data_IF_559668628851
#
_entry.id   IF_559668628851
#
_cell.length_a   1.000
_cell.length_b   1.000
_cell.length_c   1.000
_cell.angle_alpha   90.00
_cell.angle_beta   90.00
_cell.angle_gamma   90.00
#
_symmetry.space_group_name_H-M   'P 1'
#
loop_
_entity.id
_entity.type
_entity.pdbx_description
1 polymer ?
#
# COMPACT_ATOMS: atom_id res chain seq x y z
N UNK A 1 7.93 102.85 36.16
CA UNK A 1 8.80 101.38 36.72
C UNK A 1 8.42 100.88 36.46
N UNK A 2 9.11 99.97 36.20
CA UNK A 2 9.32 98.36 35.29
C UNK A 2 8.26 97.89 34.30
N UNK A 3 8.72 97.94 33.50
CA UNK A 3 8.67 97.29 32.66
C UNK A 3 8.79 95.66 32.34
N UNK A 4 7.52 94.73 31.90
CA UNK A 4 8.41 93.34 31.77
C UNK A 4 8.20 92.97 30.28
N UNK A 5 9.45 92.07 29.52
CA UNK A 5 9.11 92.12 27.98
C UNK A 5 8.96 90.57 28.00
N UNK A 6 7.51 90.39 26.51
CA UNK A 6 7.17 89.15 26.61
C UNK A 6 7.42 88.28 25.33
N UNK A 7 7.00 87.50 25.70
CA UNK A 7 7.89 85.83 25.58
C UNK A 7 7.09 85.36 24.22
N UNK A 8 7.44 85.15 22.98
CA UNK A 8 7.65 84.74 22.03
C UNK A 8 7.69 83.30 22.23
N UNK A 9 6.53 82.66 22.26
CA UNK A 9 6.40 81.13 21.98
C UNK A 9 6.50 80.42 20.18
N UNK A 10 7.35 80.18 20.30
CA UNK A 10 7.84 79.62 18.49
C UNK A 10 7.31 78.12 18.40
N UNK A 11 6.10 77.67 17.72
CA UNK A 11 6.08 76.35 17.20
C UNK A 11 6.98 76.07 16.60
N UNK A 12 7.67 75.00 16.74
CA UNK A 12 7.83 74.06 16.38
C UNK A 12 7.42 72.86 15.23
N UNK A 13 7.43 72.97 14.33
CA UNK A 13 7.07 72.44 13.13
C UNK A 13 8.02 71.29 13.48
N UNK A 14 6.68 70.11 13.91
CA UNK A 14 6.96 68.49 13.54
C UNK A 14 7.19 67.65 12.08
N UNK A 15 8.20 67.89 12.05
CA UNK A 15 8.96 66.80 10.88
C UNK A 15 8.31 65.62 10.85
N UNK A 16 7.33 64.99 10.01
CA UNK A 16 7.08 64.00 9.76
C UNK A 16 8.05 62.84 8.77
N UNK A 17 9.04 62.41 9.53
CA UNK A 17 9.95 62.01 8.23
C UNK A 17 9.46 60.57 7.93
N UNK A 18 9.07 60.49 6.55
CA UNK A 18 8.62 59.86 5.97
C UNK A 18 9.42 58.63 5.50
N UNK A 19 9.25 57.59 5.59
CA UNK A 19 10.13 55.81 5.72
C UNK A 19 10.49 55.64 4.40
N UNK A 20 11.55 55.19 4.31
CA UNK A 20 12.22 55.05 2.80
C UNK A 20 11.86 54.48 1.53
N UNK A 21 11.71 54.95 0.60
CA UNK A 21 10.62 54.22 -0.53
C UNK A 21 11.67 52.79 -0.63
N UNK A 22 13.02 52.66 -0.10
CA UNK A 22 13.41 51.52 -0.65
C UNK A 22 13.44 50.35 0.47
N UNK A 23 12.93 50.36 1.38
CA UNK A 23 12.80 49.20 1.96
C UNK A 23 11.00 48.37 1.75
N UNK A 24 10.34 49.41 1.18
CA UNK A 24 8.66 49.00 0.55
C UNK A 24 9.15 47.95 -0.80
N UNK A 25 9.94 48.74 -1.85
CA UNK A 25 10.47 47.91 -2.99
C UNK A 25 10.82 46.54 -2.58
N UNK A 26 11.97 46.53 -1.32
CA UNK A 26 12.63 45.24 -1.33
C UNK A 26 11.40 44.32 -0.86
N UNK A 27 10.69 44.73 0.15
CA UNK A 27 9.44 44.19 0.72
C UNK A 27 8.59 43.62 -0.47
N UNK A 28 8.14 44.14 -1.32
CA UNK A 28 6.77 43.49 -2.45
C UNK A 28 8.11 42.63 -3.07
N UNK A 29 9.47 42.79 -3.73
CA UNK A 29 10.01 42.36 -4.80
C UNK A 29 10.42 40.51 -3.81
N UNK A 30 10.37 40.74 -2.37
CA UNK A 30 10.46 39.61 -1.25
C UNK A 30 9.05 38.85 -1.10
N UNK A 31 8.31 39.87 -1.48
CA UNK A 31 6.75 39.08 -1.25
C UNK A 31 6.09 38.26 -2.64
N UNK A 32 7.05 39.34 -3.89
CA UNK A 32 7.12 38.20 -4.82
C UNK A 32 7.29 36.81 -5.31
N UNK A 33 8.65 36.87 -4.67
CA UNK A 33 9.42 35.78 -5.32
C UNK A 33 8.84 34.52 -3.53
N UNK A 34 8.46 34.72 -2.74
CA UNK A 34 8.04 34.28 -1.74
C UNK A 34 6.29 33.85 -2.58
N UNK A 35 5.42 34.69 -3.03
CA UNK A 35 4.27 33.56 -3.96
C UNK A 35 4.65 33.40 -4.86
N UNK A 36 5.50 33.42 -5.81
CA UNK A 36 6.15 32.50 -6.75
C UNK A 36 6.58 30.90 -6.30
N UNK A 37 7.17 31.04 -5.40
CA UNK A 37 7.83 29.56 -4.30
C UNK A 37 6.02 29.21 -4.59
N UNK A 38 5.56 29.41 -3.58
CA UNK A 38 3.98 29.08 -3.37
C UNK A 38 3.10 28.32 -4.40
N UNK A 39 3.24 29.58 -5.73
CA UNK A 39 2.92 29.06 -6.92
C UNK A 39 3.52 27.75 -7.50
N UNK A 40 4.45 27.77 -7.24
CA UNK A 40 5.50 26.68 -8.13
C UNK A 40 5.07 25.54 -7.16
N UNK A 41 4.85 25.66 -5.74
CA UNK A 41 4.75 24.10 -5.17
C UNK A 41 3.08 23.68 -5.23
N UNK A 42 2.72 24.66 -5.15
CA UNK A 42 1.17 24.36 -5.56
C UNK A 42 1.27 23.92 -6.81
N UNK A 43 1.91 24.40 -7.49
CA UNK A 43 1.36 23.97 -8.82
C UNK A 43 2.27 22.18 -9.11
N UNK A 44 3.17 22.11 -8.89
CA UNK A 44 4.01 21.12 -8.41
C UNK A 44 3.32 20.17 -7.65
N UNK A 45 2.76 20.34 -6.87
CA UNK A 45 1.77 19.32 -5.83
C UNK A 45 0.36 19.26 -7.26
N UNK A 46 -0.28 19.57 -7.42
CA UNK A 46 -1.00 19.75 -8.58
C UNK A 46 -0.58 18.60 -9.59
N UNK A 47 0.30 19.19 -10.48
CA UNK A 47 1.08 18.37 -11.31
C UNK A 47 0.80 16.78 -10.91
N UNK A 48 1.60 16.67 -10.05
CA UNK A 48 1.85 15.29 -8.85
C UNK A 48 0.42 14.57 -8.93
N UNK A 49 -0.16 15.39 -8.61
CA UNK A 49 -1.44 14.42 -8.05
C UNK A 49 -2.51 14.23 -9.28
N UNK A 50 -2.22 15.35 -10.69
CA UNK A 50 -2.99 14.52 -11.47
C UNK A 50 -2.44 13.18 -12.00
N UNK A 51 -0.70 13.58 -12.66
CA UNK A 51 -0.62 12.75 -13.27
C UNK A 51 -0.08 11.19 -12.58
N UNK A 52 -0.57 10.84 -11.04
CA UNK A 52 -0.63 10.21 -10.13
C UNK A 52 -1.74 9.43 -10.75
N UNK A 53 -2.93 9.83 -10.94
CA UNK A 53 -3.90 9.43 -11.04
C UNK A 53 -4.55 8.73 -11.90
N UNK A 54 -3.48 8.81 -13.35
CA UNK A 54 -3.23 8.07 -14.40
C UNK A 54 -2.67 6.62 -14.18
N UNK A 55 -3.96 5.49 -14.74
CA UNK A 55 -3.23 4.33 -14.28
C UNK A 55 -3.89 4.03 -13.09
N UNK A 56 -4.18 4.72 -12.18
CA UNK A 56 -4.63 3.92 -10.98
C UNK A 56 -5.87 3.54 -10.53
N UNK A 57 -6.56 3.81 -11.32
CA UNK A 57 -7.78 2.69 -11.83
C UNK A 57 -8.77 2.45 -12.56
N UNK A 58 -9.43 1.46 -13.19
CA UNK A 58 -9.88 1.00 -14.04
C UNK A 58 -11.34 1.25 -13.93
N UNK A 59 -11.34 1.74 -15.45
CA UNK A 59 -12.62 2.54 -15.52
C UNK A 59 -14.07 1.47 -15.99
N UNK A 60 -13.97 0.40 -16.24
CA UNK A 60 -14.69 -0.82 -16.91
C UNK A 60 -13.77 -2.23 -16.76
N UNK A 61 -14.78 -2.64 -15.57
CA UNK A 61 -14.29 -4.53 -15.21
C UNK A 61 -15.40 -5.44 -15.17
N UNK A 62 -15.37 -6.32 -16.15
CA UNK A 62 -16.10 -7.10 -16.17
C UNK A 62 -15.75 -8.91 -15.16
N UNK A 63 -16.91 -8.90 -14.09
CA UNK A 63 -16.33 -10.10 -13.25
C UNK A 63 -16.61 -11.64 -13.99
N UNK A 64 -15.43 -12.16 -14.14
CA UNK A 64 -15.36 -13.16 -14.39
C UNK A 64 -16.44 -14.45 -13.89
N UNK A 65 -16.81 -15.65 -14.63
CA UNK A 65 -17.99 -16.40 -14.50
C UNK A 65 -17.24 -16.77 -13.05
N UNK A 66 -18.33 -17.30 -11.95
CA UNK A 66 -17.99 -18.30 -10.57
C UNK A 66 -18.72 -19.41 -10.88
N UNK A 67 -17.55 -20.30 -10.48
CA UNK A 67 -17.75 -21.84 -10.38
C UNK A 67 -18.69 -21.66 -8.94
N UNK A 68 -19.88 -22.27 -8.67
CA UNK A 68 -20.38 -22.42 -7.30
C UNK A 68 -20.93 -21.31 -6.56
N UNK A 69 -21.15 -19.82 -6.88
CA UNK A 69 -21.90 -18.74 -6.67
C UNK A 69 -22.80 -18.67 -7.30
N UNK A 70 -24.16 -18.69 -6.25
CA UNK A 70 -24.78 -18.24 -7.70
C UNK A 70 -25.46 -16.42 -7.54
N UNK A 71 -24.91 -16.43 -8.60
CA UNK A 71 -24.45 -15.17 -9.31
C UNK A 71 -25.24 -14.59 -10.66
N UNK A 72 -25.69 -13.46 -11.28
CA UNK A 72 -26.11 -13.23 -12.10
C UNK A 72 -25.17 -11.98 -12.56
N UNK A 73 -24.54 -11.53 -13.57
CA UNK A 73 -23.82 -10.42 -14.35
C UNK A 73 -24.88 -9.67 -15.38
N UNK A 74 -24.96 -8.48 -15.22
CA UNK A 74 -26.45 -7.96 -16.32
C UNK A 74 -25.46 -8.01 -17.51
N UNK A 75 -25.99 -7.41 -18.90
CA UNK A 75 -25.39 -6.89 -19.65
C UNK A 75 -25.09 -5.16 -19.52
N UNK A 76 -25.43 -4.51 -18.48
CA UNK A 76 -24.72 -3.16 -18.26
C UNK A 76 -23.81 -3.47 -16.86
N UNK A 77 -23.43 -4.54 -16.73
CA UNK A 77 -22.11 -4.80 -15.76
C UNK A 77 -22.53 -4.70 -14.06
N UNK A 78 -23.81 -4.27 -14.26
CA UNK A 78 -24.27 -5.02 -12.26
C UNK A 78 -24.29 -6.46 -12.06
N UNK A 79 -24.04 -6.25 -11.01
CA UNK A 79 -23.74 -8.33 -10.39
C UNK A 79 -25.47 -8.29 -9.09
N UNK A 80 -26.15 -9.29 -9.67
CA UNK A 80 -27.18 -9.68 -8.64
C UNK A 80 -26.85 -10.77 -7.67
N UNK A 81 -26.50 -10.37 -6.71
CA UNK A 81 -26.40 -11.96 -5.57
C UNK A 81 -26.84 -11.63 -4.38
N UNK A 82 -27.79 -12.68 -3.75
CA UNK A 82 -28.67 -12.75 -2.49
C UNK A 82 -29.49 -11.52 -2.72
N UNK A 83 -30.19 -11.32 -3.96
CA UNK A 83 -31.39 -10.48 -3.89
C UNK A 83 -31.12 -8.77 -4.32
N UNK A 84 -29.94 -8.61 -4.12
CA UNK A 84 -29.15 -7.20 -4.05
C UNK A 84 -28.29 -6.96 -5.69
N UNK A 85 -28.68 -5.54 -5.39
CA UNK A 85 -27.72 -5.47 -7.16
C UNK A 85 -26.93 -4.49 -6.73
N UNK A 86 -25.38 -5.04 -7.55
CA UNK A 86 -24.03 -4.16 -6.92
C UNK A 86 -23.44 -3.94 -8.68
N UNK A 87 -23.11 -2.26 -8.23
CA UNK A 87 -22.43 -1.91 -9.78
C UNK A 87 -20.79 -1.45 -9.22
N UNK A 88 -20.06 -2.05 -10.37
CA UNK A 88 -18.45 -1.95 -10.23
C UNK A 88 -18.11 -0.41 -9.46
N UNK A 89 -17.23 -0.02 -9.00
CA UNK A 89 -16.30 0.96 -8.42
C UNK A 89 -15.62 1.24 -9.06
N UNK A 90 -15.36 1.97 -10.36
CA UNK A 90 -14.43 2.53 -11.01
C UNK A 90 -13.23 3.54 -10.35
N UNK A 91 -13.66 3.51 -9.17
CA UNK A 91 -12.75 4.69 -7.92
C UNK A 91 -11.58 3.46 -7.41
N UNK A 92 -11.99 2.67 -6.88
CA UNK A 92 -10.94 1.44 -6.67
C UNK A 92 -9.38 1.22 -7.21
N UNK A 93 -8.43 2.21 -6.52
CA UNK A 93 -7.18 1.24 -7.08
C UNK A 93 -6.93 0.12 -5.71
N UNK A 94 -6.04 -0.67 -6.53
CA UNK A 94 -5.94 -2.23 -5.99
C UNK A 94 -4.56 -2.18 -6.15
N UNK A 95 -3.60 -1.99 -5.21
CA UNK A 95 -2.41 -2.38 -4.94
C UNK A 95 -1.95 -3.84 -4.39
N UNK A 96 -1.11 -4.72 -5.25
CA UNK A 96 -0.57 -5.84 -4.89
C UNK A 96 0.67 -5.44 -4.21
N UNK A 97 0.62 -5.87 -2.88
CA UNK A 97 2.13 -5.60 -1.92
C UNK A 97 2.55 -6.93 -1.71
N UNK A 98 3.88 -7.34 -2.31
CA UNK A 98 4.70 -9.05 -2.32
C UNK A 98 5.55 -8.42 -1.36
N UNK A 99 5.73 -9.58 -0.42
CA UNK A 99 6.91 -9.81 0.67
C UNK A 99 7.88 -11.15 -0.26
N UNK A 100 9.00 -10.58 -0.74
CA UNK A 100 10.26 -11.90 -1.44
C UNK A 100 11.09 -12.29 -0.64
N UNK A 101 11.33 -13.25 -0.49
CA UNK A 101 12.71 -13.94 0.34
C UNK A 101 13.60 -14.26 -0.12
N UNK A 102 14.20 -13.47 -1.52
CA UNK A 102 15.66 -13.61 -2.54
C UNK A 102 16.02 -12.40 -2.28
N UNK A 103 17.31 -12.03 -1.30
CA UNK A 103 17.80 -10.78 -1.37
C UNK A 103 18.67 -10.12 -2.16
N UNK A 104 19.33 -11.74 -3.05
CA UNK A 104 19.90 -11.12 -4.05
C UNK A 104 20.08 -10.82 -5.42
N UNK A 105 18.74 -10.76 -5.75
CA UNK A 105 17.48 -10.83 -7.07
C UNK A 105 16.80 -9.39 -7.09
N UNK A 106 16.81 -8.77 -5.99
CA UNK A 106 16.14 -7.39 -6.10
C UNK A 106 17.71 -6.43 -6.88
N UNK A 107 18.16 -6.86 -6.73
CA UNK A 107 19.94 -6.01 -6.38
C UNK A 107 20.43 -5.90 -7.81
N UNK A 108 19.68 -6.65 -8.94
CA UNK A 108 20.06 -6.31 -10.18
C UNK A 108 20.33 -7.74 -11.06
N UNK A 109 20.24 -8.77 -10.45
CA UNK A 109 20.67 -10.17 -11.47
C UNK A 109 19.13 -10.66 -11.87
N UNK A 110 19.13 -11.10 -13.15
CA UNK A 110 18.26 -11.50 -14.05
C UNK A 110 18.33 -13.05 -13.16
N UNK A 111 17.30 -13.53 -12.64
CA UNK A 111 16.46 -14.46 -12.37
C UNK A 111 16.80 -15.89 -13.67
N UNK A 112 16.92 -17.15 -13.21
CA UNK A 112 16.16 -18.19 -14.82
C UNK A 112 14.65 -18.51 -13.92
N UNK A 113 14.29 -17.97 -15.27
CA UNK A 113 13.05 -19.25 -14.91
C UNK A 113 12.51 -19.84 -13.89
N UNK A 114 11.93 -19.92 -12.94
CA UNK A 114 11.61 -21.06 -12.29
C UNK A 114 12.41 -21.29 -10.83
N UNK A 115 13.38 -19.55 -10.77
CA UNK A 115 14.36 -19.41 -9.58
C UNK A 115 14.24 -17.96 -9.22
N UNK A 116 13.34 -17.12 -9.29
CA UNK A 116 12.85 -16.27 -9.02
C UNK A 116 12.74 -15.62 -7.36
N UNK A 117 12.44 -16.61 -6.81
CA UNK A 117 12.29 -16.74 -5.46
C UNK A 117 10.62 -16.86 -4.97
N UNK A 118 10.15 -16.66 -4.02
CA UNK A 118 8.45 -17.03 -3.88
C UNK A 118 7.96 -15.73 -3.39
N UNK A 119 6.81 -15.35 -3.62
CA UNK A 119 6.28 -14.57 -2.67
C UNK A 119 5.62 -14.96 -1.85
N UNK A 120 6.37 -14.92 -0.41
CA UNK A 120 6.18 -15.11 0.58
C UNK A 120 4.51 -14.58 1.22
N UNK A 121 4.84 -13.24 0.97
CA UNK A 121 3.55 -12.74 1.69
C UNK A 121 2.76 -12.03 0.48
N UNK A 122 1.58 -12.10 0.47
CA UNK A 122 0.63 -11.32 -0.45
C UNK A 122 -0.42 -10.69 0.57
N UNK A 123 -0.50 -9.80 -0.24
CA UNK A 123 -1.44 -8.36 0.66
C UNK A 123 -2.05 -7.67 -0.56
N UNK A 124 -3.15 -7.66 -0.89
CA UNK A 124 -4.13 -6.51 -1.72
C UNK A 124 -4.49 -5.51 -0.94
N UNK A 125 -4.02 -4.23 -1.40
CA UNK A 125 -4.50 -2.96 -0.67
C UNK A 125 -5.34 -2.18 -1.95
N UNK A 126 -6.24 -2.18 -1.62
CA UNK A 126 -7.90 -1.53 -2.59
C UNK A 126 -8.35 -0.51 -1.96
N UNK A 127 -8.04 0.75 -2.66
CA UNK A 127 -8.18 2.43 -1.84
C UNK A 127 -9.54 2.57 -2.73
N UNK A 128 -10.70 2.87 -2.04
CA UNK A 128 -11.65 3.72 -3.07
C UNK A 128 -11.08 5.43 -2.90
N UNK A 129 -10.78 5.97 -3.90
CA UNK A 129 -10.26 7.00 -3.93
C UNK A 129 -10.63 8.19 -4.11
N UNK A 130 -12.14 7.62 -3.98
CA UNK A 130 -13.60 9.04 -3.90
C UNK A 130 -13.66 8.83 -2.12
N UNK A 131 -14.06 8.11 -1.45
CA UNK A 131 -13.97 8.05 -0.04
C UNK A 131 -12.58 7.60 0.74
N UNK A 132 -11.65 7.17 0.12
CA UNK A 132 -10.58 7.10 0.99
C UNK A 132 -10.56 5.61 1.61
N UNK A 133 -11.74 4.93 1.53
CA UNK A 133 -11.79 3.75 2.36
C UNK A 133 -10.78 2.85 1.48
N UNK A 134 -10.02 2.28 2.56
CA UNK A 134 -8.74 0.94 2.29
C UNK A 134 -9.21 -0.40 3.12
N UNK A 135 -9.22 -1.39 2.14
CA UNK A 135 -9.37 -2.54 2.34
C UNK A 135 -7.83 -2.85 1.46
N UNK A 136 -7.23 -3.75 3.43
CA UNK A 136 -6.04 -4.80 3.30
C UNK A 136 -6.44 -6.32 3.49
N UNK A 137 -6.76 -6.83 2.41
CA UNK A 137 -6.88 -8.39 1.96
C UNK A 137 -5.55 -9.21 1.75
N UNK A 138 -5.39 -9.60 3.03
CA UNK A 138 -4.46 -11.21 3.52
C UNK A 138 -4.54 -12.24 2.17
N UNK A 139 -3.74 -12.45 1.54
CA UNK A 139 -4.34 -13.56 0.55
C UNK A 139 -3.14 -15.06 0.81
N UNK A 140 -3.31 -16.04 1.06
CA UNK A 140 -2.23 -16.77 1.83
C UNK A 140 -1.52 -17.87 -0.03
N UNK A 141 -0.21 -18.04 0.66
CA UNK A 141 0.66 -17.98 -0.19
C UNK A 141 0.72 -19.16 -0.86
N UNK A 142 -0.20 -20.18 -0.11
CA UNK A 142 -0.55 -21.50 -0.57
C UNK A 142 -1.73 -21.65 -1.44
N UNK A 143 -2.42 -20.50 -1.47
CA UNK A 143 -3.61 -20.89 -2.26
C UNK A 143 -3.53 -21.48 -3.48
N UNK A 144 -4.19 -22.15 -4.28
CA UNK A 144 -4.27 -23.01 -5.19
C UNK A 144 -4.95 -21.67 -6.06
N UNK A 145 -4.18 -21.18 -7.22
CA UNK A 145 -4.72 -20.89 -8.55
C UNK A 145 -4.11 -20.93 -10.15
N UNK A 146 -4.67 -20.51 -11.26
CA UNK A 146 -4.08 -21.01 -12.46
C UNK A 146 -2.90 -19.83 -12.65
N UNK A 147 -1.90 -20.49 -12.75
CA UNK A 147 -0.67 -20.02 -12.43
C UNK A 147 -0.02 -19.77 -14.21
N UNK A 148 0.57 -19.04 -14.78
CA UNK A 148 1.37 -18.88 -15.74
C UNK A 148 2.55 -19.33 -15.65
N UNK A 149 2.86 -20.16 -16.86
CA UNK A 149 3.96 -21.69 -16.93
C UNK A 149 5.29 -21.09 -17.76
N UNK A 150 6.19 -21.03 -17.74
CA UNK A 150 7.41 -20.95 -18.28
C UNK A 150 8.47 -21.91 -18.26
N UNK A 151 9.09 -22.01 -19.40
CA UNK A 151 10.19 -22.97 -19.40
C UNK A 151 11.82 -21.95 -19.04
N UNK A 152 12.38 -23.14 -19.09
CA UNK A 152 14.08 -22.63 -18.53
C UNK A 152 14.30 -21.43 -19.46
N UNK A 153 13.90 -21.38 -20.32
CA UNK A 153 14.67 -20.44 -21.46
C UNK A 153 13.75 -19.03 -21.52
N UNK A 154 12.91 -19.41 -20.77
CA UNK A 154 11.82 -18.19 -20.79
C UNK A 154 10.31 -17.94 -21.95
N UNK A 155 10.19 -19.29 -22.52
CA UNK A 155 9.12 -19.58 -23.36
C UNK A 155 8.13 -19.26 -22.56
N UNK A 156 6.52 -19.48 -22.82
CA UNK A 156 5.46 -20.06 -22.14
C UNK A 156 4.74 -21.52 -22.76
N UNK A 157 4.90 -21.75 -21.59
CA UNK A 157 4.68 -23.10 -21.57
C UNK A 157 3.27 -24.02 -20.66
N UNK A 158 1.93 -23.08 -20.78
CA UNK A 158 0.86 -23.19 -20.43
C UNK A 158 0.06 -22.64 -19.21
N UNK A 159 -0.45 -23.10 -18.72
CA UNK A 159 -0.89 -22.42 -17.08
C UNK A 159 -1.33 -24.08 -16.28
N UNK A 160 -0.68 -24.06 -14.93
CA UNK A 160 -1.53 -24.78 -14.05
C UNK A 160 -1.81 -24.36 -12.47
N UNK A 161 -3.05 -25.16 -12.31
CA UNK A 161 -3.39 -24.67 -11.24
C UNK A 161 -2.33 -24.96 -10.18
N UNK A 162 -1.87 -24.26 -9.46
CA UNK A 162 -0.79 -24.39 -8.29
C UNK A 162 -0.43 -23.09 -7.40
N UNK A 163 0.30 -23.30 -6.40
CA UNK A 163 0.49 -22.36 -5.34
C UNK A 163 0.89 -21.30 -5.64
N UNK A 164 -0.18 -20.48 -5.72
CA UNK A 164 0.20 -18.52 -5.88
C UNK A 164 0.97 -17.95 -5.88
N UNK A 165 1.83 -18.27 -4.53
CA UNK A 165 3.26 -17.65 -4.51
C UNK A 165 4.50 -18.20 -5.15
N UNK A 166 4.53 -19.40 -6.54
CA UNK A 166 4.84 -19.67 -7.75
C UNK A 166 4.90 -18.75 -8.69
N UNK A 167 3.95 -18.12 -8.65
CA UNK A 167 3.88 -17.33 -9.93
C UNK A 167 4.95 -16.13 -10.03
N UNK A 168 5.54 -15.77 -8.68
CA UNK A 168 6.42 -15.09 -8.72
C UNK A 168 7.87 -15.44 -8.97
N UNK A 169 8.31 -17.21 -9.27
CA UNK A 169 9.57 -17.44 -9.53
C UNK A 169 9.57 -17.88 -11.17
N UNK A 170 8.30 -18.07 -11.81
CA UNK A 170 8.10 -17.98 -13.34
C UNK A 170 8.74 -17.04 -14.00
N UNK A 171 8.96 -15.21 -13.15
CA UNK A 171 9.07 -14.70 -14.24
C UNK A 171 11.24 -14.24 -13.66
N UNK A 172 11.30 -12.79 -14.38
CA UNK A 172 13.00 -12.41 -13.96
C UNK A 172 13.14 -11.77 -12.43
N UNK A 173 12.42 -12.08 -11.01
CA UNK A 173 13.13 -11.72 -10.08
C UNK A 173 12.71 -10.30 -9.63
N UNK A 174 11.68 -9.46 -10.94
CA UNK A 174 11.64 -8.37 -10.94
C UNK A 174 10.49 -8.08 -11.41
N UNK A 175 10.51 -7.12 -12.60
CA UNK A 175 9.32 -6.87 -12.80
C UNK A 175 8.33 -8.05 -13.71
N UNK A 176 8.19 -8.86 -14.54
CA UNK A 176 8.03 -10.14 -15.09
C UNK A 176 7.15 -11.00 -13.95
N UNK A 177 8.36 -11.21 -12.45
CA UNK A 177 7.91 -11.59 -11.65
C UNK A 177 6.69 -11.05 -11.05
N UNK A 178 6.48 -9.61 -10.59
CA UNK A 178 5.69 -9.04 -10.16
C UNK A 178 4.14 -9.14 -10.90
N UNK A 179 4.38 -8.77 -12.02
CA UNK A 179 3.16 -8.74 -12.97
C UNK A 179 2.51 -9.95 -13.49
N UNK A 180 3.47 -11.60 -13.16
CA UNK A 180 2.70 -12.62 -13.46
C UNK A 180 2.16 -12.94 -11.79
N UNK A 181 2.54 -12.27 -10.74
CA UNK A 181 2.07 -12.28 -9.61
C UNK A 181 0.58 -11.74 -9.65
N UNK A 182 0.70 -10.39 -10.05
CA UNK A 182 -0.56 -9.73 -10.43
C UNK A 182 -1.44 -10.10 -11.02
N UNK A 183 -1.30 -10.93 -12.19
CA UNK A 183 -2.15 -11.65 -12.81
C UNK A 183 -2.64 -12.84 -12.36
N UNK A 184 -1.68 -13.91 -12.20
CA UNK A 184 -2.61 -14.71 -10.71
C UNK A 184 -3.24 -14.48 -9.37
N UNK A 185 -2.96 -12.89 -9.00
CA UNK A 185 -3.86 -12.42 -8.02
C UNK A 185 -5.46 -12.10 -9.06
N UNK A 186 -5.49 -11.73 -10.04
CA UNK A 186 -6.45 -11.18 -11.02
C UNK A 186 -7.31 -12.01 -11.13
N UNK A 187 -7.09 -13.28 -11.49
CA UNK A 187 -7.40 -14.56 -11.60
C UNK A 187 -8.41 -15.36 -10.97
N UNK A 188 -7.17 -15.24 -8.83
CA UNK A 188 -8.23 -15.51 -7.90
C UNK A 188 -9.24 -14.72 -7.82
N UNK A 189 -9.33 -13.35 -8.23
CA UNK A 189 -10.26 -12.50 -7.72
C UNK A 189 -11.43 -12.02 -9.17
N UNK A 190 -11.80 -13.44 -9.60
CA UNK A 190 -12.75 -13.65 -10.82
C UNK A 190 -12.21 -12.22 -11.72
N UNK A 191 -10.56 -11.90 -11.81
CA UNK A 191 -10.38 -10.85 -13.21
C UNK A 191 -10.71 -9.60 -12.65
N UNK A 192 -11.11 -9.29 -11.18
CA UNK A 192 -10.66 -7.82 -10.76
C UNK A 192 -9.72 -7.27 -11.36
N UNK A 193 -9.52 -5.98 -11.63
CA UNK A 193 -8.01 -5.30 -11.93
C UNK A 193 -7.33 -5.16 -10.85
N UNK A 194 -5.59 -5.41 -11.02
CA UNK A 194 -5.01 -4.82 -10.04
C UNK A 194 -3.92 -4.15 -10.86
N UNK A 195 -3.79 -2.76 -10.67
CA UNK A 195 -3.38 -1.57 -11.41
C UNK A 195 -2.06 -1.57 -11.10
N UNK A 196 -1.61 -1.94 -9.58
CA UNK A 196 -0.05 -1.46 -9.30
C UNK A 196 0.60 -2.59 -8.40
N UNK A 197 1.70 -2.95 -8.24
CA UNK A 197 2.24 -3.84 -7.70
C UNK A 197 3.49 -3.23 -6.64
N UNK A 198 3.90 -3.75 -5.38
CA UNK A 198 5.16 -2.79 -4.41
C UNK A 198 5.55 -4.27 -3.91
N UNK A 199 6.31 -5.05 -4.33
CA UNK A 199 7.13 -5.98 -4.19
C UNK A 199 8.28 -5.23 -3.22
N UNK A 200 8.74 -5.85 -1.90
CA UNK A 200 9.71 -5.70 -0.82
C UNK A 200 10.65 -7.19 -1.05
N UNK A 201 11.89 -6.77 -0.24
CA UNK A 201 12.92 -7.84 -0.32
C UNK A 201 13.11 -7.53 1.65
N UNK A 202 12.96 -8.23 2.67
CA UNK A 202 13.84 -8.30 3.91
C UNK A 202 14.40 -7.17 4.69
N UNK A 203 15.17 -6.29 3.52
CA UNK A 203 15.87 -5.25 4.24
C UNK A 203 15.32 -3.73 3.68
N UNK A 204 14.17 -3.95 2.61
CA UNK A 204 13.17 -2.83 2.52
C UNK A 204 12.39 -3.00 4.24
N UNK A 205 11.38 -4.27 4.28
CA UNK A 205 10.90 -3.84 5.89
C UNK A 205 11.66 -3.97 6.85
N UNK A 206 12.90 -4.09 7.21
CA UNK A 206 13.65 -2.99 8.35
C UNK A 206 13.60 -1.75 8.43
N UNK A 207 13.54 -1.42 7.26
CA UNK A 207 13.91 0.20 6.92
C UNK A 207 12.60 0.62 6.88
N UNK A 208 11.76 0.37 6.59
CA UNK A 208 9.91 0.63 6.91
C UNK A 208 9.79 0.45 8.11
N UNK A 209 10.03 -0.60 8.72
CA UNK A 209 9.64 -0.39 10.43
C UNK A 209 10.76 0.58 11.09
N UNK A 210 11.80 0.72 11.11
CA UNK A 210 12.48 1.54 11.15
C UNK A 210 12.52 3.16 11.46
N UNK A 211 12.05 3.18 10.00
CA UNK A 211 10.65 4.75 9.97
C UNK A 211 9.68 4.97 10.76
N UNK A 212 8.70 4.25 10.72
CA UNK A 212 7.98 4.09 11.82
C UNK A 212 8.12 4.20 13.29
N UNK A 213 9.11 3.38 13.57
CA UNK A 213 9.59 3.35 15.22
C UNK A 213 9.03 2.05 15.70
N UNK A 214 9.06 2.18 17.13
CA UNK A 214 8.43 1.06 17.96
C UNK A 214 6.90 0.47 17.22
N UNK A 215 6.56 -0.47 17.22
CA UNK A 215 5.47 -1.42 17.09
C UNK A 215 5.11 -2.71 18.12
N UNK A 216 4.25 -2.22 18.88
CA UNK A 216 4.00 -3.09 19.61
C UNK A 216 3.38 -4.45 19.15
N UNK A 217 3.19 -5.88 19.61
CA UNK A 217 2.74 -7.07 18.76
C UNK A 217 2.60 -7.61 20.57
N UNK A 218 1.55 -8.59 20.45
CA UNK A 218 0.97 -9.59 20.88
C UNK A 218 1.26 -10.92 20.07
N UNK A 219 2.01 -11.61 20.49
CA UNK A 219 1.63 -13.09 19.36
C UNK A 219 0.94 -13.83 19.58
N UNK A 220 -0.08 -14.74 19.15
CA UNK A 220 -0.77 -15.55 18.60
C UNK A 220 -0.46 -16.75 19.13
N UNK A 221 0.98 -17.24 18.90
CA UNK A 221 1.98 -18.32 18.87
C UNK A 221 2.62 -18.17 20.11
N UNK A 222 3.48 -19.47 20.25
CA UNK A 222 4.94 -18.97 21.00
C UNK A 222 5.87 -19.05 19.66
N UNK A 223 6.94 -18.37 19.58
CA UNK A 223 8.04 -18.68 18.26
C UNK A 223 9.47 -18.47 19.03
N UNK A 224 9.92 -19.36 18.65
CA UNK A 224 11.71 -19.48 18.77
C UNK A 224 12.56 -18.91 17.38
N UNK A 225 12.98 -17.87 17.22
CA UNK A 225 13.65 -17.78 16.07
C UNK A 225 15.90 -17.77 16.31
N UNK A 226 15.34 -18.50 17.88
CA UNK A 226 17.13 -19.05 17.71
C UNK A 226 17.83 -17.32 18.09
N UNK A 227 17.54 -16.44 17.90
CA UNK A 227 17.56 -14.89 18.88
C UNK A 227 17.22 -14.53 19.61
N UNK A 228 15.56 -14.24 19.60
CA UNK A 228 14.27 -13.76 20.32
C UNK A 228 13.45 -14.90 20.67
N UNK A 229 12.88 -15.42 21.39
CA UNK A 229 11.59 -15.41 21.78
C UNK A 229 10.42 -14.95 21.87
N UNK A 230 8.99 -14.79 21.10
CA UNK A 230 8.35 -14.37 21.11
C UNK A 230 7.33 -15.44 21.86
N UNK A 231 6.40 -14.78 23.25
CA UNK A 231 5.92 -16.21 23.88
C UNK A 231 4.54 -15.28 23.39
N UNK A 232 3.49 -16.70 23.40
CA UNK A 232 1.95 -16.52 23.04
C UNK A 232 1.47 -15.24 23.83
N UNK A 233 0.24 -14.53 23.55
CA UNK A 233 -0.45 -13.77 24.55
C UNK A 233 0.90 -12.64 25.55
N UNK A 234 2.01 -12.77 25.37
CA UNK A 234 3.10 -11.63 25.73
C UNK A 234 3.42 -10.42 24.98
N UNK A 235 2.99 -9.38 25.57
CA UNK A 235 3.34 -8.20 24.62
C UNK A 235 4.81 -8.00 24.48
N UNK A 236 5.17 -7.92 23.02
CA UNK A 236 6.22 -7.62 22.59
C UNK A 236 6.69 -6.39 21.96
N UNK A 237 7.86 -5.26 21.65
CA UNK A 237 7.91 -4.09 21.12
C UNK A 237 8.90 -4.55 20.10
N UNK A 238 8.69 -4.26 19.21
CA UNK A 238 9.07 -4.47 17.85
C UNK A 238 10.29 -3.27 17.78
N UNK A 239 11.67 -3.99 17.16
CA UNK A 239 12.30 -3.25 16.20
C UNK A 239 12.86 -3.47 15.40
N UNK A 240 13.66 -2.56 14.37
CA UNK A 240 13.99 -2.89 13.16
C UNK A 240 15.28 -4.27 13.16
N UNK A 241 15.78 -4.46 14.21
CA UNK A 241 16.91 -5.53 14.39
C UNK A 241 15.50 -7.06 14.37
N UNK A 242 14.47 -6.93 14.86
CA UNK A 242 13.84 -7.89 15.54
C UNK A 242 12.67 -8.52 14.57
N UNK A 243 11.60 -7.76 14.46
CA UNK A 243 11.01 -7.24 13.04
C UNK A 243 10.54 -8.48 12.31
N UNK A 244 11.69 -8.79 11.35
CA UNK A 244 11.57 -9.45 10.55
C UNK A 244 11.75 -10.85 10.73
N UNK A 245 12.34 -11.06 11.76
CA UNK A 245 12.65 -12.86 12.88
C UNK A 245 11.18 -12.77 13.26
N UNK A 246 10.18 -11.66 13.55
CA UNK A 246 8.76 -11.93 13.91
C UNK A 246 7.91 -12.41 13.02
N UNK A 247 7.97 -11.76 11.51
CA UNK A 247 7.44 -11.70 10.28
C UNK A 247 7.69 -13.03 9.73
N UNK A 248 8.89 -13.69 9.47
CA UNK A 248 8.95 -15.27 9.13
C UNK A 248 9.18 -16.07 9.87
N UNK A 249 8.91 -15.98 11.38
CA UNK A 249 9.19 -17.43 11.98
C UNK A 249 7.75 -18.18 11.92
N UNK A 250 7.91 -19.47 12.06
CA UNK A 250 6.51 -20.02 11.46
C UNK A 250 6.93 -21.26 12.42
N UNK A 251 6.06 -22.24 12.84
CA UNK A 251 5.96 -23.44 13.20
C UNK A 251 5.91 -24.89 11.75
N UNK A 252 7.15 -24.95 11.62
CA UNK A 252 7.14 -25.61 9.92
C UNK A 252 6.43 -27.15 10.64
N UNK A 253 6.25 -27.72 11.51
CA UNK A 253 5.83 -29.13 12.12
C UNK A 253 3.90 -29.05 12.02
N UNK A 254 3.49 -27.35 11.69
CA UNK A 254 2.12 -27.20 11.32
C UNK A 254 1.87 -26.93 9.77
N UNK A 255 0.80 -28.00 9.29
CA UNK A 255 -0.01 -27.51 8.43
C UNK A 255 -0.28 -26.18 7.73
N UNK A 256 -0.95 -25.87 8.61
CA UNK A 256 -1.49 -23.67 8.89
C UNK A 256 -0.14 -23.07 9.20
N UNK A 257 0.50 -23.16 9.58
CA UNK A 257 1.86 -22.48 9.66
C UNK A 257 2.14 -21.10 8.75
N UNK A 258 1.32 -21.44 7.65
CA UNK A 258 1.73 -20.47 6.59
C UNK A 258 0.85 -19.17 6.78
N UNK A 259 -0.60 -19.83 7.26
CA UNK A 259 -1.81 -19.17 7.26
C UNK A 259 -1.69 -18.23 8.46
N UNK A 260 -1.47 -18.92 9.89
CA UNK A 260 -1.02 -18.65 11.03
C UNK A 260 0.04 -17.18 10.94
N UNK A 261 1.18 -17.79 10.04
CA UNK A 261 2.41 -16.31 9.66
C UNK A 261 1.70 -15.09 9.28
N UNK A 262 0.76 -15.43 7.86
CA UNK A 262 0.25 -14.43 7.04
C UNK A 262 -1.07 -13.37 8.27
N UNK A 263 -1.88 -14.28 9.32
CA UNK A 263 -2.66 -13.98 10.16
C UNK A 263 -1.86 -12.97 11.06
N UNK A 264 -0.38 -13.20 11.21
CA UNK A 264 0.45 -12.58 12.32
C UNK A 264 1.36 -11.39 11.81
N UNK A 265 1.05 -11.37 10.37
CA UNK A 265 1.78 -9.94 9.59
C UNK A 265 0.81 -9.21 9.29
N UNK A 266 -0.20 -9.63 9.21
CA UNK A 266 -1.57 -8.66 8.70
C UNK A 266 -2.09 -7.96 10.55
N UNK A 267 -1.92 -8.67 11.67
CA UNK A 267 -2.07 -7.78 12.86
C UNK A 267 -0.82 -6.77 12.73
N UNK A 268 0.61 -7.36 12.38
CA UNK A 268 1.60 -6.15 12.11
C UNK A 268 1.77 -5.43 11.32
N UNK A 269 0.81 -5.13 10.23
CA UNK A 269 0.70 -4.75 9.25
C UNK A 269 -0.18 -3.55 9.57
N UNK A 270 -1.56 -3.96 10.47
CA UNK A 270 -2.53 -2.93 11.01
C UNK A 270 -1.98 -2.15 11.96
N UNK A 271 -1.29 -2.39 13.09
CA UNK A 271 -0.67 -1.58 13.90
C UNK A 271 0.68 -0.70 13.12
N UNK A 272 1.45 -1.52 12.49
CA UNK A 272 2.19 -0.28 11.40
C UNK A 272 1.49 0.63 10.92
N UNK A 273 0.48 0.19 10.22
CA UNK A 273 -0.45 1.54 9.48
C UNK A 273 -0.86 2.64 10.08
N UNK A 274 -1.43 2.14 11.47
CA UNK A 274 -1.92 3.07 11.96
C UNK A 274 -1.23 4.06 12.35
N UNK A 275 0.39 3.78 12.93
CA UNK A 275 1.29 4.44 14.01
C UNK A 275 2.09 5.64 12.13
N UNK A 276 2.02 4.73 10.83
CA UNK A 276 2.16 5.14 9.95
C UNK A 276 1.58 6.54 8.99
N UNK A 277 0.26 6.64 9.30
CA UNK A 277 -0.99 7.07 9.43
C UNK A 277 -0.49 8.73 10.04
N UNK A 278 -0.12 8.42 11.36
CA UNK A 278 -0.18 9.04 12.13
C UNK A 278 0.89 10.28 12.08
N UNK A 279 2.08 9.52 11.92
CA UNK A 279 3.31 10.42 11.35
C UNK A 279 2.99 11.11 10.13
N UNK A 280 2.23 10.40 9.21
CA UNK A 280 1.86 10.70 7.72
C UNK A 280 0.75 12.41 8.10
N UNK A 281 -0.25 12.57 9.19
CA UNK A 281 -0.46 13.65 9.64
C UNK A 281 -0.11 14.63 9.96
N UNK A 282 1.35 14.59 10.53
CA UNK A 282 2.24 15.32 11.09
C UNK A 282 3.15 15.80 9.93
N UNK A 283 3.41 14.95 8.87
CA UNK A 283 4.68 15.03 7.74
C UNK A 283 3.87 14.15 6.63
N UNK A 284 3.21 15.24 5.48
CA UNK A 284 2.53 14.60 4.62
C UNK A 284 3.25 14.07 3.48
N UNK A 285 4.47 14.68 3.43
CA UNK A 285 5.52 13.81 2.47
C UNK A 285 6.64 12.39 3.03
N UNK A 286 6.03 11.96 4.17
CA UNK A 286 6.70 11.15 4.89
C UNK A 286 6.25 9.69 3.63
N UNK A 287 4.99 9.32 3.40
CA UNK A 287 4.81 8.29 2.60
C UNK A 287 6.00 8.58 0.96
N UNK A 288 6.13 9.39 0.66
CA UNK A 288 7.26 9.47 -0.46
C UNK A 288 8.68 9.95 0.01
N UNK A 289 9.01 10.19 1.34
CA UNK A 289 10.21 9.86 1.74
C UNK A 289 10.08 8.56 2.36
N UNK A 290 9.13 7.79 2.68
CA UNK A 290 9.65 6.37 3.24
C UNK A 290 10.18 5.35 1.59
N UNK A 291 8.73 5.83 0.72
CA UNK A 291 9.46 5.11 -0.80
C UNK A 291 10.41 5.38 -1.42
N UNK A 292 11.28 6.56 -1.35
CA UNK A 292 12.65 6.85 -1.64
C UNK A 292 13.53 5.87 -1.16
N UNK A 293 13.41 5.80 0.74
CA UNK A 293 14.48 5.30 1.58
C UNK A 293 14.20 3.94 1.14
N UNK A 294 13.27 2.91 0.66
CA UNK A 294 13.00 1.68 0.41
C UNK A 294 13.29 1.15 -1.55
N UNK A 295 13.14 1.99 -2.10
CA UNK A 295 13.11 1.81 -3.51
C UNK A 295 14.00 1.25 -4.17
N UNK A 296 15.51 0.81 -3.13
CA UNK A 296 16.84 0.41 -3.87
C UNK A 296 16.53 -1.40 -3.84
N UNK A 297 15.38 -1.61 -2.80
CA UNK A 297 15.10 -3.00 -2.02
C UNK A 297 13.45 -3.20 -2.37
N UNK A 298 12.88 -2.63 -3.39
CA UNK A 298 11.82 -2.78 -3.88
C UNK A 298 11.79 -2.85 -5.50
N UNK A 299 11.05 -3.59 -6.28
CA UNK A 299 10.08 -3.64 -7.18
C UNK A 299 8.99 -2.85 -7.78
N UNK A 300 8.56 -1.64 -8.25
CA UNK A 300 7.71 -1.31 -7.79
C UNK A 300 7.08 -0.91 -9.48
N UNK A 301 5.93 -0.76 -9.96
CA UNK A 301 5.16 0.15 -11.41
C UNK A 301 4.67 1.12 -10.73
N UNK A 302 5.21 1.86 -9.07
CA UNK A 302 4.35 3.43 -8.67
C UNK A 302 5.94 4.01 -8.62
N UNK A 303 5.22 5.29 -8.64
CA UNK A 303 6.08 6.42 -8.20
C UNK A 303 5.50 7.47 -7.53
N UNK A 304 6.61 8.58 -7.23
CA UNK A 304 6.05 9.28 -6.15
C UNK A 304 5.15 10.12 -6.46
N UNK A 305 4.63 10.45 -7.90
CA UNK A 305 3.34 11.28 -8.37
C UNK A 305 1.94 9.84 -7.62
N UNK A 306 2.29 8.51 -7.78
CA UNK A 306 1.14 7.59 -7.54
C UNK A 306 0.66 8.00 -6.02
N UNK A 307 1.99 7.82 -5.33
CA UNK A 307 1.96 7.39 -3.72
C UNK A 307 1.58 8.74 -3.31
N UNK A 308 1.96 10.06 -3.99
CA UNK A 308 1.08 11.39 -3.30
C UNK A 308 -0.35 11.59 -3.78
N UNK A 309 -0.46 10.86 -5.23
CA UNK A 309 -2.14 10.76 -5.32
C UNK A 309 -2.93 9.65 -4.10
N UNK A 310 -2.32 8.36 -4.27
CA UNK A 310 -3.20 7.44 -2.81
C UNK A 310 -3.64 8.25 -1.04
N UNK A 311 -2.00 8.88 -1.02
CA UNK A 311 -1.94 9.72 -0.05
C UNK A 311 -2.94 11.12 0.66
N UNK A 312 -3.06 11.65 -0.52
CA UNK A 312 -4.12 12.76 -0.93
C UNK A 312 -5.44 11.86 -0.44
N UNK A 313 -5.83 10.81 -1.26
CA UNK A 313 -7.18 10.21 -1.08
C UNK A 313 -7.68 9.41 0.21
N UNK A 314 -6.42 9.04 1.07
CA UNK A 314 -6.31 8.38 2.18
C UNK A 314 -6.90 9.61 3.33
N UNK A 315 -6.30 10.39 2.98
CA UNK A 315 -5.82 11.72 4.42
C UNK A 315 -7.31 12.53 4.33
N UNK A 316 -7.43 12.95 3.15
CA UNK A 316 -8.50 14.05 2.49
C UNK A 316 -10.10 13.27 3.03
N UNK A 317 -10.76 11.99 3.59
CA UNK A 317 -11.79 11.79 3.58
C UNK A 317 -11.75 12.50 5.44
N UNK A 318 -12.79 13.16 5.80
CA UNK A 318 -13.36 13.73 6.88
C UNK A 318 -13.73 12.78 8.12
N UNK A 319 -14.20 11.46 7.55
CA UNK A 319 -14.31 10.24 8.45
C UNK A 319 -12.92 9.65 8.44
N UNK A 320 -11.92 9.41 9.33
CA UNK A 320 -11.50 8.81 9.99
C UNK A 320 -10.97 7.64 8.70
N UNK A 321 -9.90 7.60 7.78
CA UNK A 321 -10.07 6.31 7.14
C UNK A 321 -10.02 5.08 7.50
N UNK A 322 -11.01 4.68 7.15
CA UNK A 322 -11.52 3.06 7.45
C UNK A 322 -10.75 2.28 6.84
N UNK A 323 -9.58 1.42 7.84
CA UNK A 323 -8.71 0.34 7.33
C UNK A 323 -9.42 -0.38 7.74
N UNK A 324 -9.47 -0.93 7.20
CA UNK A 324 -10.42 -2.85 7.12
C UNK A 324 -9.53 -3.78 6.93
N UNK A 325 -9.28 -4.68 7.38
CA UNK A 325 -7.85 -5.97 7.62
C UNK A 325 -9.11 -7.11 7.29
N UNK A 326 -8.95 -7.95 6.27
CA UNK A 326 -9.64 -9.11 6.02
C UNK A 326 -8.13 -10.34 6.03
N UNK A 327 -8.74 -11.15 6.51
CA UNK A 327 -7.67 -12.58 5.82
C UNK A 327 -8.89 -13.45 5.09
N UNK A 328 -8.35 -13.67 3.91
CA UNK A 328 -8.81 -14.72 3.09
C UNK A 328 -9.17 -15.90 3.93
N UNK A 329 -10.48 -16.65 4.16
CA UNK A 329 -10.90 -17.76 4.95
C UNK A 329 -10.71 -18.92 4.01
N UNK A 330 -10.70 -20.12 4.26
CA UNK A 330 -10.80 -21.17 3.17
C UNK A 330 -10.14 -22.35 4.57
N UNK A 331 -9.79 -23.45 3.35
CA UNK A 331 -9.46 -24.73 4.10
C UNK A 331 -7.89 -24.83 3.50
N UNK A 332 -6.77 -25.15 4.97
CA UNK A 332 -5.53 -25.53 4.08
C UNK A 332 -5.06 -27.33 4.58
N UNK A 333 -4.97 -27.52 3.74
CA UNK A 333 -4.75 -28.93 3.57
C UNK A 333 -3.44 -29.23 3.30
N UNK A 334 -3.08 -30.61 3.30
CA UNK A 334 -1.48 -31.12 3.17
C UNK A 334 -1.71 -32.02 1.48
N UNK A 335 -1.46 -31.32 0.76
CA UNK A 335 -1.11 -32.04 -0.61
C UNK A 335 -0.63 -33.30 -1.04
N UNK A 336 -1.19 -33.86 -1.87
CA UNK A 336 -0.06 -35.08 -2.60
C UNK A 336 0.96 -35.24 -2.57
N UNK A 337 1.46 -34.02 -3.37
CA UNK A 337 2.82 -34.32 -3.17
C UNK A 337 3.46 -33.37 -1.80
N UNK A 338 3.18 -33.37 -0.43
CA UNK A 338 3.44 -32.66 0.73
C UNK A 338 3.43 -31.99 1.24
N UNK A 339 3.22 -30.59 0.22
CA UNK A 339 3.23 -29.16 0.31
C UNK A 339 1.59 -28.70 0.83
N UNK A 340 2.29 -27.38 1.39
CA UNK A 340 0.16 -27.29 1.80
C UNK A 340 0.01 -26.42 0.70
N UNK A 341 -1.45 -26.83 0.57
CA UNK A 341 -2.42 -26.44 -0.10
C UNK A 341 -3.86 -25.74 0.64
N UNK A 342 -4.02 -24.06 0.01
CA UNK A 342 -4.57 -23.70 0.19
C UNK A 342 -6.33 -23.48 -0.58
N UNK A 343 -7.35 -23.49 -0.23
CA UNK A 343 -8.46 -23.79 -0.75
C UNK A 343 -9.40 -22.60 -0.41
N UNK A 344 -9.73 -21.67 -0.78
CA UNK A 344 -10.26 -19.91 -0.58
C UNK A 344 -12.03 -20.97 -0.02
N UNK A 345 -12.81 -20.35 0.84
CA UNK A 345 -14.40 -20.40 0.43
C UNK A 345 -14.48 -19.29 -0.53
N UNK A 346 -15.19 -20.17 -1.50
CA UNK A 346 -15.64 -19.39 -2.53
C UNK A 346 -16.76 -18.27 -2.06
N UNK A 347 -17.62 -18.44 -1.61
CA UNK A 347 -18.69 -17.74 -1.28
C UNK A 347 -18.54 -16.60 -0.39
N UNK A 348 -17.46 -16.91 0.25
CA UNK A 348 -16.87 -15.52 1.56
C UNK A 348 -15.64 -14.67 0.40
N UNK A 349 -14.77 -15.74 -0.46
CA UNK A 349 -14.28 -14.75 -1.58
C UNK A 349 -15.13 -14.20 -2.68
N UNK A 350 -16.21 -14.59 -2.74
CA UNK A 350 -16.96 -13.71 -3.83
C UNK A 350 -17.48 -12.52 -2.70
N UNK A 351 -18.24 -12.71 -1.68
CA UNK A 351 -18.34 -11.62 -0.96
C UNK A 351 -17.42 -10.18 -0.60
N UNK A 352 -16.11 -10.47 -0.46
CA UNK A 352 -14.97 -10.06 -0.20
C UNK A 352 -15.11 -9.35 -1.26
N UNK A 353 -14.79 -9.82 -2.49
CA UNK A 353 -14.61 -8.98 -3.99
C UNK A 353 -15.63 -8.55 -4.01
N UNK A 354 -16.74 -8.37 -3.75
CA UNK A 354 -17.80 -7.43 -3.92
C UNK A 354 -17.68 -6.29 -2.82
N UNK A 355 -17.23 -6.60 -1.85
CA UNK A 355 -17.25 -5.43 -1.21
C UNK A 355 -15.89 -4.87 -1.27
N UNK A 356 -14.94 -4.84 -2.05
CA UNK A 356 -13.81 -4.39 -2.21
C UNK A 356 -13.92 -3.58 -3.99
N UNK A 357 -14.45 -4.32 -4.69
CA UNK A 357 -15.06 -3.42 -6.23
C UNK A 357 -16.24 -3.14 -6.61
N UNK A 358 -17.21 -3.14 -5.45
CA UNK A 358 -18.49 -2.81 -5.93
C UNK A 358 -19.25 -1.83 -4.30
N UNK A 359 -20.14 -1.47 -5.54
CA UNK A 359 -21.30 -0.80 -4.20
C UNK A 359 -22.69 -1.17 -4.53
N UNK A 360 -23.20 -1.51 -3.91
CA UNK A 360 -24.65 -2.05 -3.30
C UNK A 360 -25.58 -0.76 -4.27
N UNK A 361 -26.07 -0.97 -4.95
CA UNK A 361 -26.93 -0.26 -5.49
C UNK A 361 -28.55 -0.32 -5.04
N UNK A 362 -29.49 0.82 -4.70
CA UNK A 362 -30.33 0.69 -4.16
C UNK A 362 -31.62 1.04 -4.78
#
# INVERSE_FOLDING_TARGET
MTSQPSENKELSSVETKKAPKRKRKTLIILLCCFLSLVIVAASTGAALWYFGKSGMTEKDATLAPTDGVDTTVNDDDTVVYKDKVYKYNDKIAAILCIGVDDEKKMSGGVAVTGHAGQADALYLVAVDTESGKTTVLGIPRDTLVDVDIYSKSGSYAGVENTQICLAYAYGDGQKTSCENTVKSVSRLLYGMPVNSYFAVDQKAIASLHGAVGTVTVIPNETLNTGSVSFKEGVEFRLTKYNVFDYLQARNQKSVDASYKRMQRQLDYIKKYSAAAIEKTKKNILFPVELYNKIQKNATTNMDASRITYLTSAIISTKESASLEFISMTGEQIKGEDGYAEFYPDEEALFETVLSIYYKEVK
#
